data_IF_728665319316
#
_entry.id   IF_728665319316
#
_cell.length_a   1.000
_cell.length_b   1.000
_cell.length_c   1.000
_cell.angle_alpha   90.00
_cell.angle_beta   90.00
_cell.angle_gamma   90.00
#
_symmetry.space_group_name_H-M   'P 1'
#
loop_
_entity.id
_entity.type
_entity.pdbx_description
1 polymer ?
#
# COMPACT_ATOMS: atom_id res chain seq x y z
N UNK A 1 25.80 -19.26 -30.19
CA UNK A 1 25.05 -18.20 -29.45
C UNK A 1 26.53 -17.46 -28.74
N UNK A 2 27.03 -16.08 -29.10
CA UNK A 2 27.53 -15.34 -28.85
C UNK A 2 27.23 -14.52 -27.54
N UNK A 3 28.05 -14.92 -26.59
CA UNK A 3 27.82 -13.81 -25.53
C UNK A 3 26.36 -12.69 -24.95
N UNK A 4 26.07 -11.81 -26.03
CA UNK A 4 25.46 -10.93 -25.91
C UNK A 4 24.15 -11.81 -25.92
N UNK A 5 23.91 -12.51 -26.95
CA UNK A 5 22.93 -12.81 -27.78
C UNK A 5 22.52 -13.96 -26.22
N UNK A 6 23.33 -14.78 -25.62
CA UNK A 6 23.06 -15.88 -24.40
C UNK A 6 22.71 -15.15 -23.30
N UNK A 7 22.60 -13.60 -23.35
CA UNK A 7 22.50 -12.52 -21.89
C UNK A 7 21.15 -12.17 -22.10
N UNK A 8 21.24 -11.88 -24.18
CA UNK A 8 19.42 -11.49 -23.81
C UNK A 8 18.39 -12.63 -23.77
N UNK A 9 19.02 -13.75 -24.06
CA UNK A 9 18.11 -14.66 -23.95
C UNK A 9 17.38 -15.09 -22.03
N UNK A 10 18.49 -14.76 -21.44
CA UNK A 10 18.48 -14.68 -20.01
C UNK A 10 17.22 -13.71 -19.86
N UNK A 11 17.87 -12.25 -19.95
CA UNK A 11 16.59 -11.41 -19.61
C UNK A 11 15.50 -11.57 -20.04
N UNK A 12 15.13 -11.69 -21.11
CA UNK A 12 13.43 -12.47 -21.75
C UNK A 12 13.34 -13.02 -21.15
N UNK A 13 13.52 -14.52 -20.50
CA UNK A 13 12.95 -15.52 -19.97
C UNK A 13 13.45 -15.05 -18.54
N UNK A 14 13.70 -13.61 -17.83
CA UNK A 14 13.03 -12.82 -16.59
C UNK A 14 11.80 -12.23 -17.15
N UNK A 15 12.15 -11.91 -17.74
CA UNK A 15 10.93 -10.98 -18.34
C UNK A 15 9.41 -11.07 -18.21
N UNK A 16 9.55 -12.39 -19.05
CA UNK A 16 8.81 -13.69 -19.25
C UNK A 16 7.79 -13.94 -17.61
N UNK A 17 8.98 -14.48 -16.72
CA UNK A 17 8.28 -14.89 -15.20
C UNK A 17 7.96 -13.69 -14.47
N UNK A 18 8.68 -12.82 -14.99
CA UNK A 18 8.08 -11.35 -14.38
C UNK A 18 6.59 -10.77 -14.62
N UNK A 19 6.23 -10.97 -15.70
CA UNK A 19 5.18 -10.59 -16.54
C UNK A 19 3.77 -12.04 -15.72
N UNK A 20 4.04 -13.14 -15.81
CA UNK A 20 2.98 -14.30 -15.31
C UNK A 20 3.57 -14.23 -13.98
N UNK A 21 4.19 -13.63 -13.14
CA UNK A 21 4.40 -13.70 -11.79
C UNK A 21 3.35 -12.38 -11.25
N UNK A 22 3.89 -11.03 -12.03
CA UNK A 22 2.70 -9.61 -12.17
C UNK A 22 1.22 -9.91 -12.94
N UNK A 23 0.87 -10.90 -13.31
CA UNK A 23 -0.12 -11.05 -13.63
C UNK A 23 -1.52 -12.08 -12.55
N UNK A 24 -0.73 -12.78 -12.22
CA UNK A 24 -1.09 -13.56 -10.75
C UNK A 24 -1.14 -12.37 -9.69
N UNK A 25 -0.25 -11.75 -9.33
CA UNK A 25 -0.31 -10.63 -8.33
C UNK A 25 -1.60 -9.99 -8.40
N UNK A 26 -1.75 -8.97 -9.83
CA UNK A 26 -2.97 -8.68 -10.21
C UNK A 26 -4.59 -9.70 -10.05
N UNK A 27 -4.82 -10.74 -10.23
CA UNK A 27 -5.44 -11.42 -10.00
C UNK A 27 -5.87 -11.24 -8.10
N UNK A 28 -4.70 -11.81 -7.66
CA UNK A 28 -5.26 -11.79 -5.84
C UNK A 28 -5.42 -10.25 -5.70
N UNK A 29 -5.00 -9.10 -6.20
CA UNK A 29 -5.26 -8.13 -6.15
C UNK A 29 -6.83 -7.61 -6.35
N UNK A 30 -7.32 -8.20 -7.50
CA UNK A 30 -8.12 -7.65 -8.02
C UNK A 30 -9.56 -8.54 -6.78
N UNK A 31 -8.85 -9.89 -6.21
CA UNK A 31 -10.02 -10.62 -5.03
C UNK A 31 -9.73 -9.95 -4.06
N UNK A 32 -8.85 -8.73 -3.51
CA UNK A 32 -8.65 -8.43 -2.02
C UNK A 32 -9.46 -7.42 -2.32
N UNK A 33 -9.93 -6.37 -3.65
CA UNK A 33 -10.27 -5.12 -3.41
C UNK A 33 -11.96 -5.85 -3.54
N UNK A 34 -12.42 -6.59 -4.30
CA UNK A 34 -13.46 -7.41 -4.39
C UNK A 34 -13.87 -7.72 -3.62
N UNK A 35 -13.16 -8.75 -2.25
CA UNK A 35 -14.53 -9.54 -0.54
C UNK A 35 -13.96 -7.72 -0.48
N UNK A 36 -12.92 -7.27 -0.37
CA UNK A 36 -13.56 -5.82 0.64
C UNK A 36 -14.57 -4.89 0.40
N UNK A 37 -15.04 -4.61 -1.05
CA UNK A 37 -15.74 -3.91 -1.46
C UNK A 37 -17.14 -4.49 -1.31
N UNK A 38 -17.50 -5.77 -1.15
CA UNK A 38 -18.48 -6.50 -1.15
C UNK A 38 -18.92 -6.57 0.63
N UNK A 39 -18.10 -6.57 1.33
CA UNK A 39 -18.02 -6.68 2.83
C UNK A 39 -18.34 -5.12 3.14
N UNK A 40 -18.16 -3.73 2.37
CA UNK A 40 -18.59 -2.49 2.81
C UNK A 40 -19.78 -2.43 2.66
N UNK A 41 -19.87 -2.88 1.84
CA UNK A 41 -21.17 -3.15 1.29
C UNK A 41 -22.43 -3.51 1.98
N UNK A 42 -22.01 -4.70 2.57
CA UNK A 42 -22.60 -6.01 3.34
C UNK A 42 -22.99 -4.53 4.98
N UNK A 43 -21.87 -3.84 5.25
CA UNK A 43 -22.03 -3.61 6.52
C UNK A 43 -22.82 -2.36 6.27
N UNK A 44 -23.15 -1.23 5.16
CA UNK A 44 -24.03 -0.30 5.07
C UNK A 44 -25.22 -0.26 5.06
N UNK A 45 -26.01 0.86 5.65
CA UNK A 45 -27.47 1.02 5.81
C UNK A 45 -27.98 -0.09 4.34
N UNK A 46 -27.54 0.00 3.42
CA UNK A 46 -28.14 -0.06 1.78
C UNK A 46 -28.28 -2.04 1.79
N UNK A 47 -27.43 -2.35 2.97
CA UNK A 47 -27.82 -4.10 3.16
C UNK A 47 -28.88 -4.38 3.63
N UNK A 48 -29.56 -4.25 4.76
CA UNK A 48 -30.90 -3.94 5.47
C UNK A 48 -31.60 -4.48 3.81
N UNK A 49 -31.76 -3.86 2.75
CA UNK A 49 -32.54 -4.36 1.55
C UNK A 49 -32.15 -5.55 0.79
N UNK A 50 -31.22 -6.44 1.05
CA UNK A 50 -30.51 -7.41 0.69
C UNK A 50 -30.74 -8.54 1.30
N UNK A 51 -30.50 -8.18 3.29
CA UNK A 51 -30.16 -9.40 4.14
C UNK A 51 -30.87 -8.84 5.21
N UNK A 52 -32.14 -9.51 5.40
CA UNK A 52 -32.57 -9.31 6.53
C UNK A 52 -32.56 -9.66 8.10
N UNK A 53 -31.67 -10.69 7.81
CA UNK A 53 -31.04 -11.16 8.67
C UNK A 53 -29.92 -10.72 9.21
N UNK A 54 -29.28 -10.46 10.15
CA UNK A 54 -28.23 -9.80 11.10
C UNK A 54 -27.49 -11.39 10.93
N UNK A 55 -27.83 -12.28 11.10
CA UNK A 55 -26.94 -13.24 10.93
C UNK A 55 -26.00 -13.94 10.17
N UNK A 56 -26.80 -13.65 8.88
CA UNK A 56 -26.73 -14.28 7.84
C UNK A 56 -25.57 -13.41 7.23
N UNK A 57 -26.12 -11.99 7.49
CA UNK A 57 -25.30 -10.68 6.99
C UNK A 57 -23.92 -10.85 7.51
N UNK A 58 -23.61 -10.99 8.96
CA UNK A 58 -22.59 -11.33 9.77
C UNK A 58 -21.54 -12.77 9.54
N UNK A 59 -21.89 -13.85 8.77
CA UNK A 59 -21.02 -14.70 8.23
C UNK A 59 -20.74 -14.68 6.77
N UNK A 60 -21.28 -13.81 5.92
CA UNK A 60 -21.37 -12.99 4.40
C UNK A 60 -19.65 -12.23 5.28
N UNK A 61 -20.21 -11.25 5.68
CA UNK A 61 -18.98 -10.90 6.25
C UNK A 61 -17.62 -11.23 5.82
N UNK A 62 -17.60 -11.93 7.05
CA UNK A 62 -17.00 -12.94 7.69
C UNK A 62 -16.22 -13.88 7.06
N UNK A 63 -17.03 -13.97 5.71
CA UNK A 63 -16.27 -15.71 4.62
C UNK A 63 -15.51 -14.07 3.73
N UNK A 64 -16.26 -13.35 3.16
CA UNK A 64 -15.63 -12.27 2.49
C UNK A 64 -14.40 -11.90 2.97
N UNK A 65 -14.03 -11.64 4.50
CA UNK A 65 -12.80 -11.07 4.76
C UNK A 65 -11.63 -12.57 5.28
N UNK A 66 -12.52 -13.62 5.04
CA UNK A 66 -11.35 -14.91 5.04
C UNK A 66 -11.08 -15.13 3.23
N UNK A 67 -11.72 -14.99 2.50
CA UNK A 67 -11.39 -14.66 1.05
C UNK A 67 -10.40 -13.82 0.81
N UNK A 68 -10.50 -12.46 1.24
CA UNK A 68 -9.41 -11.30 1.38
C UNK A 68 -7.92 -11.66 1.93
N UNK A 69 -7.87 -12.53 2.59
CA UNK A 69 -7.08 -12.64 3.14
C UNK A 69 -6.18 -14.01 2.96
N UNK A 70 -7.09 -14.83 2.33
CA UNK A 70 -6.43 -16.03 1.40
C UNK A 70 -5.36 -15.71 0.40
N UNK A 71 -6.35 -14.58 -0.06
CA UNK A 71 -5.60 -13.79 -1.77
C UNK A 71 -4.78 -13.14 -1.24
N UNK A 72 -4.45 -12.20 -0.09
CA UNK A 72 -3.57 -11.92 0.49
C UNK A 72 -2.21 -12.46 0.52
N UNK A 73 -2.57 -13.75 0.58
CA UNK A 73 -1.98 -14.47 1.29
C UNK A 73 -0.70 -15.19 -0.06
N UNK A 74 -1.70 -14.83 -1.29
CA UNK A 74 -1.39 -15.32 -2.51
C UNK A 74 -0.51 -14.37 -2.90
N UNK A 75 -1.24 -13.12 -2.55
CA UNK A 75 -0.16 -12.03 -3.53
C UNK A 75 1.06 -11.82 -2.43
N UNK A 76 1.11 -12.07 -1.71
CA UNK A 76 2.46 -11.68 -1.04
C UNK A 76 3.37 -13.08 -1.00
N UNK A 77 3.39 -14.09 -1.60
CA UNK A 77 3.29 -14.93 -1.85
C UNK A 77 4.38 -14.76 -3.58
N UNK A 78 3.45 -14.17 -4.09
CA UNK A 78 3.70 -13.27 -5.85
C UNK A 78 4.80 -12.54 -5.64
N UNK A 79 4.91 -11.51 -4.33
CA UNK A 79 5.36 -10.29 -4.43
C UNK A 79 6.87 -10.82 -4.17
N UNK A 80 6.82 -11.92 -3.23
CA UNK A 80 8.40 -12.51 -2.80
C UNK A 80 8.99 -12.76 -4.90
N UNK A 81 8.21 -13.79 -5.15
CA UNK A 81 9.05 -14.38 -6.28
C UNK A 81 9.25 -13.21 -7.07
N UNK A 82 8.41 -12.16 -6.99
CA UNK A 82 8.61 -10.65 -8.30
C UNK A 82 10.29 -10.16 -7.72
N UNK A 83 10.50 -10.17 -6.44
CA UNK A 83 12.01 -9.72 -5.53
C UNK A 83 12.81 -10.60 -5.93
N UNK A 84 12.97 -12.07 -5.92
CA UNK A 84 14.11 -12.81 -6.63
C UNK A 84 13.96 -12.36 -8.43
N UNK A 85 13.02 -12.15 -8.68
CA UNK A 85 13.38 -11.79 -10.75
C UNK A 85 14.33 -11.06 -10.49
N UNK A 86 13.50 -10.01 -9.66
CA UNK A 86 14.45 -8.58 -9.59
C UNK A 86 15.46 -8.85 -9.35
N UNK A 87 16.18 -9.44 -8.04
CA UNK A 87 17.09 -9.65 -7.79
C UNK A 87 18.46 -10.01 -9.33
N UNK A 88 17.88 -11.02 -9.56
CA UNK A 88 17.89 -11.54 -11.03
C UNK A 88 18.59 -10.62 -12.15
N UNK A 89 17.57 -10.25 -12.43
CA UNK A 89 17.64 -8.81 -13.36
C UNK A 89 18.51 -7.45 -13.22
N UNK A 90 18.91 -7.34 -11.73
CA UNK A 90 20.09 -6.55 -11.61
C UNK A 90 21.44 -7.08 -11.99
N UNK A 91 21.53 -8.31 -11.14
CA UNK A 91 22.84 -9.07 -11.18
C UNK A 91 23.09 -9.49 -12.68
N UNK A 92 22.14 -9.51 -13.98
CA UNK A 92 22.27 -9.75 -15.17
C UNK A 92 22.81 -8.52 -15.96
N UNK A 93 21.92 -6.88 -15.20
CA UNK A 93 22.43 -5.95 -15.66
C UNK A 93 24.03 -5.76 -15.15
N UNK A 94 24.59 -5.93 -14.49
CA UNK A 94 25.17 -5.60 -13.87
C UNK A 94 26.40 -6.67 -14.50
N UNK A 95 26.15 -7.41 -14.87
CA UNK A 95 27.41 -8.53 -15.80
C UNK A 95 27.66 -7.39 -16.99
N UNK A 96 26.81 -6.97 -17.74
CA UNK A 96 26.82 -6.29 -19.06
C UNK A 96 27.86 -4.86 -18.75
N UNK A 97 27.83 -3.86 -17.96
CA UNK A 97 28.38 -3.61 -17.61
C UNK A 97 30.14 -3.14 -17.82
N UNK A 98 30.49 -4.58 -17.26
CA UNK A 98 32.14 -5.24 -17.45
C UNK A 98 32.45 -4.97 -19.03
N UNK A 99 31.82 -5.48 -19.92
CA UNK A 99 31.49 -5.88 -21.43
C UNK A 99 31.65 -5.02 -22.37
N UNK A 100 30.63 -4.17 -22.65
CA UNK A 100 30.37 -3.13 -23.47
C UNK A 100 29.67 -1.63 -23.23
N UNK A 101 29.88 -1.31 -23.16
CA UNK A 101 29.34 0.28 -22.91
C UNK A 101 28.51 0.69 -23.93
N UNK A 102 27.05 0.18 -24.35
CA UNK A 102 25.82 0.34 -25.16
C UNK A 102 25.22 1.08 -24.42
N UNK A 103 25.37 2.72 -23.82
CA UNK A 103 24.60 3.41 -23.68
C UNK A 103 23.48 3.45 -23.42
N UNK A 104 22.80 3.58 -24.67
CA UNK A 104 21.09 3.17 -24.78
C UNK A 104 20.53 2.03 -24.25
N UNK A 105 21.35 0.83 -24.40
CA UNK A 105 20.74 -0.89 -24.28
C UNK A 105 20.54 -0.42 -22.48
N UNK A 106 21.96 0.12 -21.68
CA UNK A 106 21.38 0.47 -20.07
C UNK A 106 20.70 1.57 -19.09
N UNK A 107 20.36 2.24 -20.29
CA UNK A 107 19.66 3.54 -20.29
C UNK A 107 18.23 2.98 -20.19
N UNK A 108 17.83 2.11 -21.24
CA UNK A 108 16.49 1.78 -20.82
C UNK A 108 16.51 0.20 -20.35
N UNK A 109 17.21 -0.67 -19.98
CA UNK A 109 17.01 -1.66 -19.07
C UNK A 109 17.23 -0.97 -17.17
N UNK A 110 17.67 0.12 -17.18
CA UNK A 110 17.78 0.94 -15.82
C UNK A 110 16.36 1.79 -16.14
N UNK A 111 15.31 2.29 -16.70
CA UNK A 111 14.08 2.76 -17.09
C UNK A 111 13.41 1.17 -16.40
N UNK A 112 13.57 0.59 -17.20
CA UNK A 112 12.72 -0.52 -16.98
C UNK A 112 12.45 -1.08 -15.76
N UNK A 113 13.77 -1.86 -15.02
CA UNK A 113 14.03 -1.74 -13.78
C UNK A 113 13.45 -1.03 -12.57
N UNK A 114 13.81 0.28 -13.29
CA UNK A 114 12.97 1.28 -12.14
C UNK A 114 11.34 1.29 -12.27
N UNK A 115 10.30 0.89 -13.26
CA UNK A 115 8.94 0.53 -13.38
C UNK A 115 9.08 -0.60 -12.88
N UNK A 116 9.58 -1.92 -12.88
CA UNK A 116 9.31 -2.98 -11.97
C UNK A 116 9.00 -2.65 -10.69
N UNK A 117 10.47 -1.98 -10.39
CA UNK A 117 10.74 -1.71 -8.83
C UNK A 117 9.28 -1.08 -8.58
N UNK A 118 8.54 -0.53 -9.19
CA UNK A 118 7.58 0.67 -8.59
C UNK A 118 6.56 0.23 -8.78
N UNK A 119 6.35 -0.96 -9.62
CA UNK A 119 5.19 -2.06 -9.46
C UNK A 119 5.13 -3.18 -8.40
N UNK A 120 6.50 -3.63 -7.74
CA UNK A 120 6.92 -4.23 -6.42
C UNK A 120 6.33 -3.73 -5.39
N UNK A 121 6.83 -1.93 -5.09
CA UNK A 121 6.71 -1.35 -4.13
C UNK A 121 5.23 -1.47 -4.08
N UNK A 122 4.46 -1.21 -5.07
CA UNK A 122 2.63 -0.76 -5.19
C UNK A 122 2.50 -2.18 -4.64
N UNK A 123 2.84 -3.11 -4.89
CA UNK A 123 1.98 -4.69 -4.59
C UNK A 123 2.32 -5.23 -3.31
N UNK A 124 3.65 -4.76 -2.93
CA UNK A 124 4.08 -5.45 -1.26
C UNK A 124 3.23 -5.05 -0.39
N UNK A 125 3.52 -3.04 -0.77
CA UNK A 125 2.21 -2.54 0.20
C UNK A 125 0.97 -2.76 -0.15
N UNK A 126 0.35 -3.34 -0.56
CA UNK A 126 -0.69 -3.75 -0.72
C UNK A 126 -1.08 -4.92 -0.05
N UNK A 127 0.26 -6.34 -0.42
CA UNK A 127 0.35 -7.42 0.40
C UNK A 127 0.14 -7.20 1.73
N UNK A 128 1.53 -6.32 2.36
CA UNK A 128 1.56 -6.39 4.12
C UNK A 128 0.73 -5.38 4.51
N UNK A 129 -0.40 -4.53 4.05
CA UNK A 129 -1.11 -3.88 3.91
C UNK A 129 -2.12 -4.13 5.81
N UNK A 130 -3.32 -5.12 5.67
CA UNK A 130 -4.33 -4.51 6.50
C UNK A 130 -4.78 -2.98 6.50
N UNK A 131 -5.03 -2.60 4.86
CA UNK A 131 -4.84 -1.16 4.73
C UNK A 131 -6.28 -0.60 5.31
N UNK A 132 -6.45 -0.57 6.00
CA UNK A 132 -7.47 0.90 6.74
C UNK A 132 -7.21 0.63 8.31
N UNK A 133 -5.85 -0.13 8.96
CA UNK A 133 -5.88 0.12 10.46
C UNK A 133 -4.15 -0.16 11.35
N UNK A 134 -3.93 0.97 11.74
CA UNK A 134 -2.40 0.38 12.36
C UNK A 134 -2.10 1.46 13.60
N UNK A 135 -1.15 0.95 14.46
CA UNK A 135 -0.85 2.24 15.36
C UNK A 135 0.10 3.25 14.87
N UNK A 136 -0.44 4.65 15.17
CA UNK A 136 0.72 5.64 15.00
C UNK A 136 0.48 6.30 16.38
N UNK A 137 1.55 7.57 16.27
CA UNK A 137 1.48 8.55 17.24
C UNK A 137 0.97 9.88 17.07
N UNK A 138 -0.10 10.29 17.83
CA UNK A 138 -0.56 12.21 17.65
C UNK A 138 -0.13 12.62 18.49
N UNK A 139 0.32 13.63 18.36
CA UNK A 139 0.61 14.74 19.22
C UNK A 139 -0.67 15.41 19.84
N UNK A 140 -0.70 15.81 21.43
CA UNK A 140 -2.15 16.50 21.83
C UNK A 140 -1.73 17.63 21.60
N UNK A 141 -2.75 18.74 22.07
CA UNK A 141 -2.51 20.18 21.82
C UNK A 141 -1.38 20.72 23.41
N UNK A 142 -1.40 19.74 24.14
CA UNK A 142 -0.62 20.37 25.06
C UNK A 142 1.07 19.77 24.59
N UNK A 143 1.27 19.33 23.28
CA UNK A 143 2.49 18.69 22.79
C UNK A 143 3.24 17.18 23.29
N UNK A 144 2.35 16.75 23.67
CA UNK A 144 2.60 15.18 24.12
C UNK A 144 2.17 14.28 23.08
N UNK A 145 2.75 13.34 22.99
CA UNK A 145 2.74 11.99 21.93
C UNK A 145 1.69 10.97 22.50
N UNK A 146 1.04 10.78 21.68
CA UNK A 146 0.00 9.49 21.76
C UNK A 146 0.09 8.65 21.06
N UNK A 147 0.09 7.27 21.65
CA UNK A 147 -0.21 5.81 20.69
C UNK A 147 -1.52 5.69 20.56
N UNK A 148 -1.83 5.80 19.63
CA UNK A 148 -3.81 5.52 18.72
C UNK A 148 -3.41 4.21 17.62
N UNK A 149 -4.24 3.76 17.50
CA UNK A 149 -4.91 2.88 16.28
C UNK A 149 -5.98 3.55 15.39
N UNK A 150 -5.27 3.56 14.23
CA UNK A 150 -5.67 4.57 13.38
C UNK A 150 -6.59 3.77 12.24
N UNK A 151 -7.67 4.07 11.61
CA UNK A 151 -7.72 3.31 10.90
C UNK A 151 -8.45 4.55 9.72
N UNK A 152 -8.51 4.01 8.43
CA UNK A 152 -9.21 4.79 7.38
C UNK A 152 -10.11 3.96 6.60
N UNK A 153 -11.20 3.97 5.95
CA UNK A 153 -11.99 3.70 5.12
C UNK A 153 -11.64 4.64 3.41
N UNK A 154 -11.29 5.59 4.04
CA UNK A 154 -10.82 6.41 2.70
C UNK A 154 -11.78 7.97 2.69
N UNK A 155 -12.65 7.57 3.20
CA UNK A 155 -13.65 8.87 3.43
C UNK A 155 -13.39 9.26 4.86
N UNK A 156 -13.45 8.89 5.95
CA UNK A 156 -12.99 9.19 7.59
C UNK A 156 -11.70 8.51 7.85
N UNK A 157 -10.72 9.46 8.49
CA UNK A 157 -9.65 9.13 8.82
C UNK A 157 -10.22 8.38 10.68
N UNK A 158 -10.30 7.55 11.39
CA UNK A 158 -10.63 7.49 12.67
C UNK A 158 -9.37 7.07 13.55
N UNK A 159 -9.76 7.36 14.83
CA UNK A 159 -8.75 6.43 15.84
C UNK A 159 -9.34 6.22 16.83
N UNK A 160 -8.90 5.59 17.61
CA UNK A 160 -9.20 4.76 18.93
C UNK A 160 -7.93 4.82 19.85
N UNK A 161 -8.26 4.72 21.21
CA UNK A 161 -7.30 4.19 21.96
C UNK A 161 -6.63 2.94 21.86
N UNK A 162 -7.16 1.79 21.71
CA UNK A 162 -6.98 0.72 21.17
C UNK A 162 -7.43 -0.08 20.00
N UNK A 163 -7.26 -1.16 19.43
CA UNK A 163 -7.97 -1.89 18.47
C UNK A 163 -9.06 -2.75 19.06
N UNK A 164 -10.32 -2.55 18.15
CA UNK A 164 -11.58 -3.10 19.25
C UNK A 164 -12.26 -2.06 19.77
N UNK A 165 -12.12 -0.53 20.17
CA UNK A 165 -12.30 -0.28 21.57
C UNK A 165 -13.53 1.31 20.98
N UNK A 166 -14.24 1.90 21.49
CA UNK A 166 -14.94 3.00 21.40
C UNK A 166 -14.29 4.13 20.60
N UNK A 167 -14.81 4.19 19.20
CA UNK A 167 -13.91 5.57 18.71
C UNK A 167 -14.15 6.63 19.52
N UNK A 168 -12.65 7.55 19.25
CA UNK A 168 -12.21 8.80 19.89
C UNK A 168 -12.72 10.32 19.27
N UNK A 169 -12.18 9.53 17.68
CA UNK A 169 -12.55 11.14 16.35
C UNK A 169 -12.26 10.31 15.14
N UNK A 170 -13.13 11.05 14.23
CA UNK A 170 -13.63 10.66 12.77
C UNK A 170 -12.98 11.61 12.24
N UNK A 171 -12.04 12.03 11.28
CA UNK A 171 -12.12 13.22 10.91
C UNK A 171 -12.41 12.89 9.36
N UNK A 172 -13.17 13.92 8.95
CA UNK A 172 -13.65 13.36 7.57
C UNK A 172 -12.15 13.96 6.23
N UNK A 173 -12.14 13.13 5.83
CA UNK A 173 -10.91 13.20 4.94
C UNK A 173 -11.51 14.42 3.59
N UNK A 174 -12.85 14.41 2.47
CA UNK A 174 -13.09 15.41 1.97
C UNK A 174 -13.47 16.76 2.32
N UNK A 175 -13.33 16.84 3.85
CA UNK A 175 -13.19 18.06 4.53
C UNK A 175 -11.95 18.79 4.91
N UNK A 176 -10.94 17.99 4.93
CA UNK A 176 -9.77 18.02 5.64
C UNK A 176 -8.86 18.97 4.42
N UNK A 177 -8.02 20.16 5.10
CA UNK A 177 -7.65 21.52 4.34
C UNK A 177 -6.23 20.50 4.18
N UNK A 178 -5.09 21.58 4.30
CA UNK A 178 -3.58 20.74 3.62
C UNK A 178 -2.91 19.53 4.39
N UNK A 179 -3.06 18.15 3.92
CA UNK A 179 -1.92 17.52 4.24
C UNK A 179 -0.65 17.67 3.99
N UNK A 180 0.26 17.95 4.66
CA UNK A 180 1.67 18.04 4.60
C UNK A 180 2.26 16.75 5.58
N UNK A 181 3.22 16.25 4.22
CA UNK A 181 4.07 15.63 4.75
C UNK A 181 5.35 16.35 5.47
N UNK A 182 6.10 16.52 6.39
CA UNK A 182 7.05 17.21 7.04
C UNK A 182 9.00 16.35 7.05
N UNK A 183 9.73 17.27 6.72
CA UNK A 183 10.92 17.18 6.18
C UNK A 183 11.50 16.45 7.18
N UNK A 184 12.48 15.35 7.24
CA UNK A 184 13.18 14.10 7.64
C UNK A 184 13.89 15.30 8.81
N UNK A 185 14.41 16.50 8.55
CA UNK A 185 14.90 17.10 9.52
C UNK A 185 14.27 17.59 10.63
N UNK A 186 13.05 17.73 10.76
CA UNK A 186 11.99 18.10 12.15
C UNK A 186 12.15 17.77 13.23
N UNK A 187 12.28 18.73 14.60
CA UNK A 187 12.68 18.43 15.91
C UNK A 187 12.48 17.82 16.62
N UNK A 188 10.87 17.09 16.09
CA UNK A 188 10.14 15.62 16.55
C UNK A 188 10.81 14.93 16.10
N UNK A 189 11.56 14.39 14.72
CA UNK A 189 12.38 13.32 14.14
C UNK A 189 11.40 13.05 12.91
N UNK A 190 11.71 11.81 12.30
CA UNK A 190 11.74 11.77 10.48
C UNK A 190 9.76 11.17 11.03
N UNK A 191 9.37 10.74 9.63
CA UNK A 191 7.78 10.41 9.59
C UNK A 191 6.81 11.05 9.90
N UNK A 192 6.86 12.27 10.38
CA UNK A 192 5.53 13.30 10.59
C UNK A 192 5.20 13.65 9.21
N UNK A 193 3.29 14.04 9.77
CA UNK A 193 2.68 14.44 8.63
C UNK A 193 1.83 14.94 9.38
N UNK A 194 0.89 16.02 8.91
CA UNK A 194 -0.21 16.74 9.31
C UNK A 194 -1.28 17.37 8.77
N UNK A 195 -2.38 16.73 9.02
CA UNK A 195 -3.40 16.98 8.73
C UNK A 195 -4.27 18.42 9.23
N UNK A 196 -4.44 19.52 8.74
CA UNK A 196 -5.86 20.48 8.85
C UNK A 196 -7.16 20.40 9.00
N UNK A 197 -8.15 20.63 9.77
CA UNK A 197 -9.09 20.28 10.18
C UNK A 197 -9.67 21.57 10.50
N UNK A 198 -10.55 22.08 9.83
CA UNK A 198 -11.10 24.01 10.29
C UNK A 198 -10.14 24.23 11.03
N UNK A 199 -10.04 24.89 12.10
CA UNK A 199 -9.02 25.14 13.34
C UNK A 199 -8.06 24.84 14.18
N UNK A 200 -8.13 23.36 13.47
CA UNK A 200 -7.32 22.45 14.23
C UNK A 200 -6.33 21.45 13.24
N UNK A 201 -4.70 21.46 13.22
CA UNK A 201 -3.90 20.93 12.99
C UNK A 201 -3.64 19.47 14.37
N UNK A 202 -3.52 18.69 13.04
CA UNK A 202 -3.59 17.27 13.57
C UNK A 202 -2.03 16.75 12.70
N UNK A 203 -1.21 16.92 14.17
CA UNK A 203 0.03 16.33 14.08
C UNK A 203 0.08 14.65 14.21
N UNK A 204 0.56 14.10 13.15
CA UNK A 204 0.81 12.71 13.19
C UNK A 204 2.39 11.59 13.18
N UNK A 205 2.66 11.06 13.56
CA UNK A 205 3.88 10.43 13.26
C UNK A 205 3.82 8.52 12.80
N UNK A 206 4.24 8.34 12.02
CA UNK A 206 4.81 7.26 11.54
C UNK A 206 5.85 6.72 11.88
N UNK A 207 6.30 5.42 11.79
CA UNK A 207 7.37 4.53 12.31
C UNK A 207 8.36 5.08 11.66
N UNK A 208 8.23 5.89 9.97
CA UNK A 208 9.33 5.97 8.94
C UNK A 208 8.74 7.02 8.22
N UNK A 209 9.55 7.73 7.21
CA UNK A 209 9.39 8.93 6.49
C UNK A 209 8.45 8.33 5.06
N UNK A 210 8.74 7.15 4.83
CA UNK A 210 8.38 6.55 3.62
C UNK A 210 6.64 5.95 4.41
N UNK A 211 6.52 5.65 5.62
CA UNK A 211 5.08 4.92 6.09
C UNK A 211 4.37 6.47 6.31
N UNK A 212 4.68 7.97 6.49
CA UNK A 212 4.36 8.88 6.84
C UNK A 212 3.71 9.55 5.59
N UNK A 213 4.93 9.41 4.54
CA UNK A 213 4.38 9.33 3.17
C UNK A 213 3.47 8.82 2.17
N UNK A 214 3.02 7.39 2.76
CA UNK A 214 1.93 6.39 2.26
C UNK A 214 0.83 7.04 2.71
N UNK A 215 0.55 7.46 4.13
CA UNK A 215 -0.62 8.30 4.60
C UNK A 215 -1.13 9.57 4.12
N UNK A 216 0.10 10.36 3.70
CA UNK A 216 0.08 11.23 2.94
C UNK A 216 -0.90 11.34 1.82
N UNK A 217 0.12 10.34 0.74
CA UNK A 217 0.09 10.27 -0.86
C UNK A 217 -1.53 9.54 -0.99
N UNK A 218 -1.80 8.20 -0.40
CA UNK A 218 -2.53 6.94 -0.37
C UNK A 218 -4.38 6.82 -0.28
N UNK A 219 -4.09 7.48 0.72
CA UNK A 219 -4.90 7.39 1.87
C UNK A 219 -6.27 8.83 1.95
N UNK A 220 -5.49 9.94 1.98
CA UNK A 220 -5.68 11.10 2.68
C UNK A 220 -6.09 12.48 1.87
N UNK A 221 -5.63 11.97 0.52
CA UNK A 221 -5.98 13.34 -0.71
C UNK A 221 -7.13 12.65 -1.36
N UNK A 222 -8.10 13.53 -1.09
CA UNK A 222 -9.30 12.99 -1.70
C UNK A 222 -9.18 13.32 -3.18
N UNK A 223 -9.08 12.34 -4.29
CA UNK A 223 -8.82 12.55 -5.60
C UNK A 223 -9.98 14.30 -6.49
N UNK A 224 -9.03 15.13 -6.07
CA UNK A 224 -9.40 16.12 -7.03
C UNK A 224 -10.36 15.69 -7.97
N UNK A 225 -11.52 15.99 -7.78
CA UNK A 225 -12.40 15.95 -9.49
C UNK A 225 -11.95 16.93 -10.18
#
# INVERSE_FOLDING_TARGET
>A
MNARQQWWAQWEKLQIHWDEMARNGKQYLSMVADSIQKSNVLESDASKTILRSKMLQRIAIAELWKQAQHARKGLRAEVGKLGLVMVKMRSLRDAIQTNDRDDYLDKAMCETIKMFEKELMAKSLIAEDDLGARYLFKKTRDGKWQKRWFETNGCFLTYYKKQGQKLLAALNLPQVGTITLLGEDSTDGPGLFTIELNERVYTIKARSHEEAAFWVDVRIIPTKK
#
